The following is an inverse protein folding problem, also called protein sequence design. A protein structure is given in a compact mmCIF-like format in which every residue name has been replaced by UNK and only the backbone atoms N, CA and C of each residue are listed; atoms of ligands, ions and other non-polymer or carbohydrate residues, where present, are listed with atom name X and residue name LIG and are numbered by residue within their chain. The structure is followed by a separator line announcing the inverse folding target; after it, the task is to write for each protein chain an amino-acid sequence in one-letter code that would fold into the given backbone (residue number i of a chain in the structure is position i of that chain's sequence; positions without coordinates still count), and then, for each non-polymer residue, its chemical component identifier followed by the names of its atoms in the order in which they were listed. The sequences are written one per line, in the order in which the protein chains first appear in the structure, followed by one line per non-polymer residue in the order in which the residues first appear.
data_IF_611277601462
#
_entry.id   IF_611277601462
#
_cell.length_a   1.000
_cell.length_b   1.000
_cell.length_c   1.000
_cell.angle_alpha   90.00
_cell.angle_beta   90.00
_cell.angle_gamma   90.00
#
_symmetry.space_group_name_H-M   'P 1'
#
loop_
_entity.id
_entity.type
_entity.pdbx_description
1 polymer ?
#
# COMPACT_ATOMS: atom_id res chain seq x y z
N UNK A 1 -36.96 -14.41 -10.49
CA UNK A 1 -36.04 -14.36 -10.95
C UNK A 1 -35.59 -14.23 -9.09
N UNK A 2 -34.39 -14.79 -9.02
CA UNK A 2 -33.67 -15.20 -7.51
C UNK A 2 -32.76 -13.92 -7.57
N UNK A 3 -32.63 -13.24 -6.73
CA UNK A 3 -30.81 -12.29 -6.72
C UNK A 3 -29.87 -13.06 -6.49
N UNK A 4 -28.61 -12.66 -7.39
CA UNK A 4 -27.61 -14.10 -7.21
C UNK A 4 -27.23 -13.71 -5.47
N UNK A 5 -26.87 -14.89 -5.19
CA UNK A 5 -26.12 -14.54 -3.74
C UNK A 5 -24.68 -14.58 -3.69
N UNK A 6 -24.73 -12.74 -3.61
CA UNK A 6 -22.83 -12.64 -3.44
C UNK A 6 -22.37 -13.72 -2.87
N UNK A 7 -21.95 -14.48 -2.67
CA UNK A 7 -20.73 -15.04 -2.02
C UNK A 7 -19.84 -14.15 -1.22
N UNK A 8 -19.88 -14.67 -0.05
CA UNK A 8 -18.89 -13.71 0.76
C UNK A 8 -17.61 -13.94 0.23
N UNK A 9 -17.14 -13.19 -0.59
CA UNK A 9 -15.68 -13.31 -0.79
C UNK A 9 -14.55 -13.55 0.42
N UNK A 10 -13.82 -13.70 0.27
CA UNK A 10 -12.70 -14.10 1.26
C UNK A 10 -12.21 -12.94 1.14
N UNK A 11 -11.01 -12.19 2.24
CA UNK A 11 -10.36 -11.21 2.48
C UNK A 11 -9.27 -11.33 1.20
N UNK A 12 -8.52 -12.56 0.85
CA UNK A 12 -7.47 -12.92 0.04
C UNK A 12 -8.59 -13.09 -1.62
N UNK A 13 -9.58 -13.74 -1.48
CA UNK A 13 -9.97 -13.23 -2.74
C UNK A 13 -10.50 -12.00 -3.18
N UNK A 14 -10.78 -11.04 -2.01
CA UNK A 14 -11.67 -9.66 -2.39
C UNK A 14 -9.51 -9.10 -3.50
N UNK A 15 -8.75 -8.95 -2.12
CA UNK A 15 -6.95 -8.66 -2.93
C UNK A 15 -7.15 -9.24 -4.28
N UNK A 16 -6.86 -10.17 -4.16
CA UNK A 16 -6.49 -10.99 -5.70
C UNK A 16 -7.49 -10.37 -6.73
N UNK A 17 -8.64 -10.38 -6.98
CA UNK A 17 -9.58 -9.76 -7.96
C UNK A 17 -9.32 -8.24 -7.50
N UNK A 18 -9.30 -7.18 -6.86
CA UNK A 18 -8.55 -6.30 -6.74
C UNK A 18 -7.13 -5.41 -7.03
N UNK A 19 -6.37 -6.29 -7.32
CA UNK A 19 -5.10 -6.36 -7.37
C UNK A 19 -5.22 -6.88 -9.06
N UNK A 20 -6.15 -7.66 -9.49
CA UNK A 20 -5.99 -7.43 -11.26
C UNK A 20 -6.51 -6.44 -11.98
N UNK A 21 -7.07 -5.27 -11.01
CA UNK A 21 -7.50 -4.03 -11.61
C UNK A 21 -5.98 -2.69 -11.53
N UNK A 22 -5.33 -3.12 -10.64
CA UNK A 22 -4.26 -2.50 -10.39
C UNK A 22 -2.98 -2.43 -11.77
N UNK A 23 -3.20 -1.49 -12.76
CA UNK A 23 -2.41 -1.55 -13.63
C UNK A 23 -1.50 -0.66 -13.62
N UNK A 24 -0.31 -0.28 -14.47
CA UNK A 24 1.14 0.08 -14.53
C UNK A 24 0.21 2.15 -14.17
N UNK A 25 -0.38 2.02 -14.87
CA UNK A 25 -1.40 4.05 -14.88
C UNK A 25 -2.07 4.08 -12.88
N UNK A 26 -2.12 3.13 -12.55
CA UNK A 26 -3.44 3.71 -11.53
C UNK A 26 -1.55 3.16 -10.32
N UNK A 27 -0.88 2.38 -10.34
CA UNK A 27 0.33 2.98 -9.56
C UNK A 27 1.04 4.09 -9.63
N UNK A 28 0.82 4.76 -10.92
CA UNK A 28 1.08 5.80 -11.12
C UNK A 28 0.39 6.99 -10.57
N UNK A 29 -0.74 7.02 -10.46
CA UNK A 29 -1.56 7.43 -9.87
C UNK A 29 -1.58 7.42 -8.19
N UNK A 30 -1.34 6.34 -7.47
CA UNK A 30 -1.20 5.99 -6.04
C UNK A 30 -0.09 6.54 -5.88
N UNK A 31 1.02 6.93 -6.40
CA UNK A 31 2.51 6.90 -6.44
C UNK A 31 2.36 8.73 -5.83
N UNK A 32 1.87 9.59 -6.71
CA UNK A 32 1.42 10.99 -6.73
C UNK A 32 0.98 10.75 -5.79
N UNK A 33 -0.07 10.31 -5.19
CA UNK A 33 -0.66 10.41 -4.12
C UNK A 33 -0.14 10.10 -2.84
N UNK A 34 0.94 9.38 -2.88
CA UNK A 34 1.58 8.38 -1.48
C UNK A 34 1.88 9.01 -0.55
N UNK A 35 2.43 10.62 -0.59
CA UNK A 35 2.32 11.34 0.23
C UNK A 35 0.81 11.97 1.59
N UNK A 36 -0.66 11.81 0.96
CA UNK A 36 -1.64 11.81 1.44
C UNK A 36 -2.28 10.67 2.25
N UNK A 37 -1.08 9.76 2.01
CA UNK A 37 -1.45 8.04 3.14
C UNK A 37 -0.85 8.44 4.39
N UNK A 38 0.03 9.34 4.46
CA UNK A 38 0.53 10.19 6.34
C UNK A 38 -1.08 10.41 6.50
N UNK A 39 -1.65 11.51 6.26
CA UNK A 39 -2.58 12.51 6.30
C UNK A 39 -3.41 11.56 6.73
N UNK A 40 -3.94 10.81 6.26
CA UNK A 40 -4.94 9.92 6.60
C UNK A 40 -4.69 9.34 7.99
N UNK A 41 -3.21 8.72 8.09
CA UNK A 41 -3.34 8.05 9.33
C UNK A 41 -2.92 8.03 10.73
N UNK A 42 -2.52 9.80 10.27
CA UNK A 42 -2.15 10.10 12.00
C UNK A 42 -3.45 10.39 12.81
N UNK A 43 -4.87 10.59 11.99
CA UNK A 43 -5.96 10.46 12.53
C UNK A 43 -6.42 9.00 13.51
N UNK A 44 -5.69 7.94 13.34
CA UNK A 44 -6.09 6.38 13.69
C UNK A 44 -5.40 6.55 15.15
N UNK A 45 -5.92 5.74 15.89
CA UNK A 45 -5.74 5.55 17.15
C UNK A 45 -4.60 4.57 17.01
N UNK A 46 -3.41 5.17 17.58
CA UNK A 46 -2.57 3.76 17.99
C UNK A 46 -2.40 2.89 18.35
N UNK A 47 -3.20 2.67 19.67
CA UNK A 47 -3.82 1.61 20.71
C UNK A 47 -4.44 0.86 19.97
N UNK A 48 -5.28 1.15 19.16
CA UNK A 48 -6.21 0.45 18.22
C UNK A 48 -5.38 -0.36 17.10
N UNK A 49 -4.59 0.54 16.42
CA UNK A 49 -3.91 0.55 14.92
C UNK A 49 -2.80 0.52 14.76
N UNK A 50 -1.72 0.13 15.74
CA UNK A 50 -0.49 0.23 16.33
C UNK A 50 0.59 -0.07 15.09
N UNK A 51 0.17 -0.60 13.80
CA UNK A 51 0.81 -0.78 12.54
C UNK A 51 0.68 0.12 11.49
N UNK A 52 -0.29 0.52 11.38
CA UNK A 52 -1.07 1.09 10.28
C UNK A 52 -0.15 2.80 10.02
N UNK A 53 0.33 3.56 10.62
CA UNK A 53 1.14 4.25 10.40
C UNK A 53 2.49 4.31 9.80
N UNK A 54 3.06 3.13 10.70
CA UNK A 54 3.95 1.97 10.09
C UNK A 54 3.96 1.48 7.83
N UNK A 55 2.60 1.15 8.00
CA UNK A 55 2.57 0.09 7.04
C UNK A 55 2.08 1.26 6.01
N UNK A 56 1.54 2.40 6.59
CA UNK A 56 1.18 3.81 5.49
C UNK A 56 2.81 4.05 4.66
N UNK A 57 3.89 4.40 5.89
CA UNK A 57 4.58 5.01 5.49
C UNK A 57 5.55 4.05 4.46
N UNK A 58 5.39 2.74 4.51
CA UNK A 58 5.97 1.90 4.01
C UNK A 58 5.50 1.55 2.36
N UNK A 59 4.03 1.74 2.09
CA UNK A 59 3.42 1.98 0.89
C UNK A 59 4.14 3.25 0.17
N UNK A 60 4.23 4.00 0.96
CA UNK A 60 4.25 5.27 0.19
C UNK A 60 5.92 5.08 -0.18
N UNK A 61 7.06 4.41 0.57
CA UNK A 61 8.41 4.40 -0.15
C UNK A 61 8.11 3.34 -1.02
N UNK A 62 7.67 2.20 -1.15
CA UNK A 62 7.70 1.06 -2.14
C UNK A 62 6.88 1.28 -3.24
N UNK A 63 5.64 2.42 -2.87
CA UNK A 63 5.16 2.94 -4.25
C UNK A 63 6.02 3.65 -5.09
N UNK A 64 6.40 4.73 -4.65
CA UNK A 64 7.28 5.69 -5.29
C UNK A 64 8.50 5.24 -5.67
N UNK A 65 9.27 4.08 -5.23
CA UNK A 65 10.72 3.30 -5.39
C UNK A 65 9.96 2.37 -6.51
N UNK A 66 9.14 1.63 -6.67
CA UNK A 66 9.14 0.42 -7.56
C UNK A 66 7.83 0.67 -8.36
N UNK A 67 7.61 1.81 -8.22
CA UNK A 67 6.35 1.85 -9.61
C UNK A 67 7.09 2.06 -10.89
N UNK A 68 8.21 2.88 -11.01
CA UNK A 68 8.85 3.52 -11.95
C UNK A 68 9.29 2.51 -12.98
N UNK A 69 9.67 1.35 -12.13
CA UNK A 69 10.35 0.41 -12.53
C UNK A 69 9.92 -1.20 -12.71
N UNK A 70 7.82 -0.85 -13.00
CA UNK A 70 7.52 -1.83 -13.06
C UNK A 70 7.42 -3.22 -13.55
N UNK A 71 8.09 -2.63 -14.95
CA UNK A 71 8.13 -4.01 -16.15
C UNK A 71 9.81 -4.44 -15.92
N UNK A 72 10.28 -4.07 -14.70
CA UNK A 72 11.47 -4.45 -14.63
C UNK A 72 11.61 -5.94 -13.77
N UNK A 73 10.27 -5.49 -12.92
CA UNK A 73 10.10 -6.19 -11.74
C UNK A 73 9.78 -7.61 -11.61
N UNK A 74 10.46 -8.80 -11.11
CA UNK A 74 9.94 -10.50 -11.01
C UNK A 74 8.70 -10.21 -11.08
N UNK A 75 8.03 -11.27 -11.10
CA UNK A 75 6.73 -11.52 -11.47
C UNK A 75 6.00 -11.45 -9.70
N UNK A 76 6.66 -12.34 -8.86
CA UNK A 76 6.23 -12.20 -7.79
C UNK A 76 5.87 -10.99 -7.11
N UNK A 77 7.02 -10.01 -7.43
CA UNK A 77 7.35 -8.52 -7.12
C UNK A 77 6.14 -7.47 -7.55
N UNK A 78 5.68 -8.18 -9.37
CA UNK A 78 4.78 -7.05 -9.88
C UNK A 78 3.44 -7.55 -8.92
N UNK A 79 3.28 -8.93 -8.51
CA UNK A 79 1.98 -9.01 -7.59
C UNK A 79 1.94 -8.21 -6.74
N UNK A 80 3.08 -8.59 -5.79
CA UNK A 80 3.18 -7.78 -4.87
C UNK A 80 2.61 -6.10 -4.80
N UNK A 81 3.36 -5.40 -5.95
CA UNK A 81 3.34 -4.38 -6.51
C UNK A 81 1.74 -4.10 -6.36
N UNK A 82 1.14 -5.00 -7.44
CA UNK A 82 -0.60 -4.66 -7.19
C UNK A 82 -1.26 -4.95 -6.09
N UNK A 83 -0.92 -5.83 -4.87
CA UNK A 83 -1.79 -6.31 -4.16
C UNK A 83 -1.59 -4.69 -2.71
N UNK A 84 -0.19 -4.22 -2.83
CA UNK A 84 0.14 -3.04 -2.53
C UNK A 84 -0.88 -1.71 -2.78
N UNK A 85 -0.34 -1.96 -3.99
CA UNK A 85 -1.70 -0.94 -4.91
C UNK A 85 -3.07 -0.85 -4.57
N UNK A 86 -3.84 -2.26 -3.91
CA UNK A 86 -4.98 -2.48 -3.03
C UNK A 86 -4.92 -1.57 -1.76
N UNK A 87 -4.03 -2.02 -0.99
CA UNK A 87 -4.36 -1.28 0.20
C UNK A 87 -3.72 0.25 0.54
N UNK A 88 -2.98 0.74 -0.76
CA UNK A 88 -3.02 2.40 -0.74
C UNK A 88 -4.34 2.47 -1.20
N UNK A 89 -4.85 1.99 -2.31
CA UNK A 89 -6.07 2.64 -3.31
C UNK A 89 -6.64 2.47 -1.96
N UNK A 90 -7.26 1.42 -0.94
CA UNK A 90 -8.14 1.20 -0.17
C UNK A 90 -8.18 2.51 0.88
N UNK A 91 -7.01 3.12 1.26
CA UNK A 91 -6.84 4.18 2.05
C UNK A 91 -6.84 5.04 2.23
N UNK A 92 -6.32 5.33 0.17
CA UNK A 92 -6.60 6.93 0.10
C UNK A 92 -8.34 6.81 -0.54
N UNK A 93 -9.18 5.94 -0.58
CA UNK A 93 -10.48 6.17 -0.67
C UNK A 93 -11.43 7.64 -0.36
N UNK A 94 -11.79 8.38 -1.00
CA UNK A 94 -12.02 9.63 -0.89
C UNK A 94 -11.11 10.57 -1.40
N UNK A 95 -10.08 10.09 -1.49
CA UNK A 95 -9.38 11.43 -2.42
C UNK A 95 -9.55 11.79 -3.74
N UNK A 96 -10.53 10.86 -4.60
CA UNK A 96 -10.57 10.99 -5.82
C UNK A 96 -11.80 11.81 -7.07
N UNK A 97 -12.17 12.79 -5.75
CA UNK A 97 -13.09 13.66 -6.16
C UNK A 97 -14.08 14.33 -5.37
N UNK A 98 -13.30 16.29 -5.36
CA UNK A 98 -13.89 17.48 -4.85
C UNK A 98 -14.58 17.24 -3.21
N UNK A 99 -13.85 17.96 -2.68
CA UNK A 99 -14.29 18.30 -0.88
C UNK A 99 -16.56 18.58 -0.34
N UNK A 100 -16.09 18.22 0.69
CA UNK A 100 -16.47 18.78 2.25
C UNK A 100 -17.11 17.55 2.69
N UNK A 101 -17.13 17.66 4.14
CA UNK A 101 -18.03 16.98 5.22
C UNK A 101 -18.18 15.68 5.04
N UNK A 102 -17.53 15.14 5.28
CA UNK A 102 -17.93 13.44 6.12
C UNK A 102 -17.00 12.67 6.57
N UNK A 103 -17.35 12.61 8.24
CA UNK A 103 -16.49 11.57 8.94
C UNK A 103 -16.33 10.14 8.70
N UNK A 104 -15.27 9.54 7.90
CA UNK A 104 -15.21 8.37 7.96
C UNK A 104 -13.89 7.88 8.77
N UNK A 105 -14.48 7.75 9.90
CA UNK A 105 -13.77 6.95 11.03
C UNK A 105 -13.72 5.82 10.79
N UNK A 106 -12.91 5.17 9.96
CA UNK A 106 -13.20 3.19 9.13
C UNK A 106 -12.37 2.76 9.82
N UNK A 107 -11.49 3.22 10.13
CA UNK A 107 -10.10 2.65 10.38
C UNK A 107 -9.71 1.39 10.95
N UNK A 108 -11.00 0.90 11.38
CA UNK A 108 -10.95 -0.96 11.71
C UNK A 108 -10.54 -2.11 10.48
N UNK A 109 -11.54 -1.95 8.81
CA UNK A 109 -11.45 -2.21 7.98
C UNK A 109 -9.98 -1.80 7.01
N UNK A 110 -9.90 -0.54 7.59
CA UNK A 110 -8.93 0.04 6.63
C UNK A 110 -7.07 -1.19 7.29
N UNK A 111 -7.12 -0.66 8.60
CA UNK A 111 -6.09 -1.84 9.58
C UNK A 111 -6.12 -3.14 9.22
N UNK A 112 -7.35 -3.60 8.83
CA UNK A 112 -7.87 -5.17 8.66
C UNK A 112 -7.39 -5.36 6.87
N UNK A 113 -7.52 -4.82 6.52
CA UNK A 113 -6.86 -4.62 5.17
C UNK A 113 -5.22 -4.26 4.57
N UNK A 114 -4.70 -3.02 5.13
CA UNK A 114 -3.74 -3.16 4.97
C UNK A 114 -2.80 -4.51 6.65
N UNK A 115 -3.28 -4.99 7.05
CA UNK A 115 -2.64 -6.25 7.58
C UNK A 115 -3.01 -7.43 6.99
N UNK A 116 -3.57 -7.85 6.36
CA UNK A 116 -4.03 -9.21 4.96
C UNK A 116 -2.65 -8.59 4.22
N UNK A 117 -2.84 -7.82 3.71
CA UNK A 117 -1.93 -7.27 2.49
C UNK A 117 -0.31 -7.38 2.40
N UNK A 118 0.30 -7.12 3.97
CA UNK A 118 1.41 -6.72 4.39
C UNK A 118 1.70 -8.50 4.81
N UNK A 119 1.03 -9.07 5.68
CA UNK A 119 1.09 -10.46 5.48
C UNK A 119 1.12 -11.20 4.40
N UNK A 120 0.63 -11.18 3.73
CA UNK A 120 0.71 -11.96 2.10
C UNK A 120 2.20 -11.75 1.63
N UNK A 121 2.37 -10.34 1.76
CA UNK A 121 3.29 -10.12 0.60
C UNK A 121 5.02 -10.15 1.51
N UNK A 122 4.80 -10.61 2.81
CA UNK A 122 6.05 -10.17 3.95
C UNK A 122 7.66 -10.61 3.37
N UNK A 123 7.67 -11.48 2.83
CA UNK A 123 8.88 -11.74 2.09
C UNK A 123 9.88 -11.16 1.16
N UNK A 124 8.49 -10.31 -0.25
CA UNK A 124 8.75 -9.11 -0.68
C UNK A 124 8.86 -8.12 -0.22
N UNK A 125 8.54 -7.56 0.84
CA UNK A 125 8.49 -6.37 1.67
C UNK A 125 10.07 -6.36 2.22
N UNK A 126 10.30 -7.74 2.91
CA UNK A 126 11.06 -7.65 4.20
C UNK A 126 12.81 -7.78 2.97
N UNK A 127 12.48 -8.43 1.71
CA UNK A 127 13.72 -8.02 0.64
C UNK A 127 13.39 -6.46 -0.06
N UNK A 128 12.74 -5.85 -0.36
CA UNK A 128 12.79 -4.91 -0.52
C UNK A 128 13.36 -3.96 0.39
N UNK A 129 12.66 -3.62 1.46
CA UNK A 129 13.51 -2.95 2.85
C UNK A 129 14.87 -2.95 3.40
N UNK A 130 15.28 -4.69 3.18
CA UNK A 130 16.55 -4.70 3.62
C UNK A 130 17.53 -4.47 2.17
N UNK A 131 17.04 -4.33 1.26
CA UNK A 131 18.21 -3.86 0.13
C UNK A 131 17.99 -2.40 0.42
N UNK A 132 17.12 -1.74 0.47
CA UNK A 132 16.81 -0.31 0.75
C UNK A 132 18.32 0.18 2.17
N UNK A 133 17.96 -0.40 3.09
CA UNK A 133 18.54 -0.14 4.35
C UNK A 133 20.48 -0.41 4.11
N UNK A 134 20.55 -1.31 2.99
CA UNK A 134 21.82 -1.97 2.59
C UNK A 134 22.62 -0.81 1.63
N UNK A 135 21.51 -0.16 1.12
CA UNK A 135 21.80 1.08 -0.28
C UNK A 135 22.00 2.56 0.72
N UNK A 136 21.48 2.46 1.70
CA UNK A 136 21.06 3.75 2.68
C UNK A 136 22.86 3.79 3.12
N UNK A 137 23.10 2.43 4.27
CA UNK A 137 24.32 2.26 4.98
C UNK A 137 25.83 2.33 4.10
N UNK A 138 25.13 2.18 2.72
CA UNK A 138 26.27 2.03 1.91
C UNK A 138 26.92 3.68 1.09
N UNK A 139 25.98 3.95 1.07
CA UNK A 139 25.88 5.87 1.09
C UNK A 139 26.56 6.43 1.91
N UNK A 140 25.83 6.28 3.57
CA UNK A 140 26.84 7.27 4.09
C UNK A 140 28.08 6.49 4.45
N UNK A 141 28.29 5.58 4.45
CA UNK A 141 29.75 4.99 5.01
C UNK A 141 30.31 5.48 3.88
N UNK A 142 30.48 6.21 2.43
CA UNK A 142 31.12 5.95 1.55
C UNK A 142 30.96 7.57 1.20
N UNK A 143 30.22 8.44 1.79
CA UNK A 143 30.02 10.07 1.45
C UNK A 143 31.30 10.73 1.21
N UNK A 144 31.43 11.06 0.63
CA UNK A 144 32.69 12.35 0.80
C UNK A 144 32.57 13.30 1.93
N UNK A 145 33.63 13.18 2.50
CA UNK A 145 33.98 14.09 3.52
C UNK A 145 33.99 15.63 3.03
N UNK A 146 33.00 16.96 3.42
CA UNK A 146 33.12 17.81 2.98
C UNK A 146 34.30 18.67 3.55
#
# INVERSE_FOLDING_TARGET
MLSPIVKAATIDEYIENAASGIVPGELGRLADLSGRLWDKVTEADPVRHPRLQAQARILEILLVTYQPRYDELPSDERRALGELGVAASYLLKGYDVIPDEVEEIGFDDDAFLVDAVFSRNRDVIERWVASRLERSISASLFAPSR
#
